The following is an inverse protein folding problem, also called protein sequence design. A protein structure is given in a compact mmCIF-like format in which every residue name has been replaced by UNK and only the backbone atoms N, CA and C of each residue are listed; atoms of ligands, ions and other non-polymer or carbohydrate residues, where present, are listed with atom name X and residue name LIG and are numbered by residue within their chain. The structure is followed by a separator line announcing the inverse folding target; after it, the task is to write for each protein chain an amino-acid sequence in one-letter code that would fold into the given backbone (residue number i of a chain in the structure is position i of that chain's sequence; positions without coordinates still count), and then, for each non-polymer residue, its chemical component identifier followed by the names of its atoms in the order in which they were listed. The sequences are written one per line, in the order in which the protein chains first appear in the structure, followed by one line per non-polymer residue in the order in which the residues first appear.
data_IF_521647795928
#
_entry.id   IF_521647795928
#
_cell.length_a   1.000
_cell.length_b   1.000
_cell.length_c   1.000
_cell.angle_alpha   90.00
_cell.angle_beta   90.00
_cell.angle_gamma   90.00
#
_symmetry.space_group_name_H-M   'P 1'
#
loop_
_entity.id
_entity.type
_entity.pdbx_description
1 polymer ?
#
# COMPACT_ATOMS: atom_id res chain seq x y z
N UNK A 1 5.52 -16.36 -7.79
CA UNK A 1 4.26 -15.04 -7.36
C UNK A 1 3.13 -15.00 -8.30
N UNK A 2 2.15 -15.38 -8.32
CA UNK A 2 0.37 -15.41 -9.37
C UNK A 2 -0.37 -14.63 -8.20
N UNK A 3 -1.01 -13.49 -9.13
CA UNK A 3 -2.22 -12.69 -8.55
C UNK A 3 -2.64 -13.20 -10.11
N UNK A 4 -4.43 -13.77 -9.65
CA UNK A 4 -5.12 -14.67 -10.28
C UNK A 4 -6.28 -14.35 -10.21
N UNK A 5 -6.93 -12.81 -10.76
CA UNK A 5 -8.31 -12.14 -10.89
C UNK A 5 -9.32 -12.82 -12.11
N UNK A 6 -10.30 -13.76 -11.45
CA UNK A 6 -11.41 -14.37 -12.77
C UNK A 6 -12.31 -13.56 -12.46
N UNK A 7 -13.08 -12.57 -12.05
CA UNK A 7 -14.05 -12.09 -11.85
C UNK A 7 -14.77 -12.15 -10.77
N UNK A 8 -14.61 -13.15 -10.19
CA UNK A 8 -15.29 -13.53 -8.73
C UNK A 8 -14.58 -13.03 -7.46
N UNK A 9 -13.35 -13.30 -7.98
CA UNK A 9 -12.28 -13.51 -6.57
C UNK A 9 -10.99 -13.04 -7.31
N UNK A 10 -9.94 -12.44 -6.08
CA UNK A 10 -8.78 -12.23 -6.46
C UNK A 10 -7.65 -12.52 -5.85
N UNK A 11 -7.36 -14.10 -5.93
CA UNK A 11 -6.30 -14.56 -5.41
C UNK A 11 -4.83 -14.31 -5.63
N UNK A 12 -4.33 -13.90 -4.46
CA UNK A 12 -3.19 -13.23 -4.07
C UNK A 12 -1.96 -14.93 -3.44
N UNK A 13 -1.45 -14.97 -3.95
CA UNK A 13 -0.32 -15.84 -3.85
C UNK A 13 1.30 -15.70 -3.93
N UNK A 14 1.47 -14.89 -2.53
CA UNK A 14 3.21 -14.38 -2.54
C UNK A 14 4.36 -15.25 -2.60
N UNK A 15 5.62 -15.53 -3.03
CA UNK A 15 6.60 -16.24 -2.91
C UNK A 15 6.60 -16.72 -1.01
N UNK A 16 6.81 -15.38 -0.47
CA UNK A 16 7.05 -15.29 1.39
C UNK A 16 6.19 -14.93 2.00
N UNK A 17 4.82 -15.59 1.81
CA UNK A 17 3.93 -15.20 2.43
C UNK A 17 2.42 -15.86 2.67
N UNK A 18 1.77 -16.19 3.38
CA UNK A 18 0.38 -16.60 3.48
C UNK A 18 -0.54 -16.20 1.91
N UNK A 19 -0.80 -17.05 1.37
CA UNK A 19 -1.93 -17.19 0.41
C UNK A 19 -3.45 -16.52 0.97
N UNK A 20 -4.03 -15.50 -0.01
CA UNK A 20 -5.33 -14.81 1.06
C UNK A 20 -6.12 -15.08 -0.65
N UNK A 21 -6.95 -14.85 -0.62
CA UNK A 21 -8.09 -14.57 -1.60
C UNK A 21 -9.39 -12.96 -1.10
N UNK A 22 -9.68 -12.10 -2.02
CA UNK A 22 -10.26 -11.27 -1.82
C UNK A 22 -11.33 -11.59 -2.77
N UNK A 23 -12.44 -11.54 -2.38
CA UNK A 23 -13.88 -12.07 -2.59
C UNK A 23 -14.51 -10.61 -2.87
N UNK A 24 -14.65 -10.86 -4.70
CA UNK A 24 -15.09 -9.44 -4.89
C UNK A 24 -16.75 -9.58 -4.99
N UNK A 25 -17.90 -9.12 -4.12
CA UNK A 25 -19.24 -9.26 -3.94
C UNK A 25 -19.93 -9.38 -5.14
N UNK A 26 -19.98 -10.19 -5.75
CA UNK A 26 -20.26 -10.72 -7.28
C UNK A 26 -21.78 -11.58 -7.03
N UNK A 27 -22.71 -11.53 -8.01
CA UNK A 27 -23.90 -12.71 -7.85
C UNK A 27 -23.63 -14.19 -8.47
N UNK A 28 -24.20 -14.86 -8.41
CA UNK A 28 -23.15 -16.25 -9.21
C UNK A 28 -23.58 -16.19 -10.98
N UNK A 29 -24.75 -15.04 -11.01
CA UNK A 29 -24.71 -14.96 -12.75
C UNK A 29 -24.11 -13.15 -12.96
N UNK A 30 -22.64 -13.43 -12.14
CA UNK A 30 -21.82 -12.19 -12.54
C UNK A 30 -21.43 -12.21 -14.15
N UNK A 31 -22.00 -11.19 -15.55
CA UNK A 31 -20.80 -11.30 -16.31
C UNK A 31 -19.27 -10.38 -16.03
N UNK A 32 -18.50 -10.79 -16.94
CA UNK A 32 -17.09 -10.81 -16.93
C UNK A 32 -17.13 -10.05 -18.26
N UNK A 33 -16.02 -8.71 -18.75
CA UNK A 33 -16.18 -8.13 -19.92
C UNK A 33 -14.53 -7.79 -19.85
N UNK A 34 -13.49 -8.26 -21.03
CA UNK A 34 -12.27 -7.90 -20.84
C UNK A 34 -12.17 -6.76 -21.45
N UNK A 35 -11.23 -5.72 -20.46
CA UNK A 35 -11.43 -4.47 -20.86
C UNK A 35 -9.95 -4.60 -21.84
N UNK A 36 -9.46 -5.21 -21.42
CA UNK A 36 -8.02 -5.31 -22.17
C UNK A 36 -7.18 -6.38 -21.54
N UNK A 37 -6.06 -7.05 -22.64
CA UNK A 37 -4.83 -8.11 -21.79
C UNK A 37 -5.00 -8.15 -20.54
N UNK A 38 -4.93 -8.94 -19.45
CA UNK A 38 -4.97 -9.10 -18.29
C UNK A 38 -5.91 -8.50 -16.99
N UNK A 39 -6.75 -7.48 -17.82
CA UNK A 39 -8.19 -6.64 -17.07
C UNK A 39 -9.39 -6.68 -17.32
N UNK A 40 -9.97 -7.34 -16.42
CA UNK A 40 -11.35 -7.95 -16.50
C UNK A 40 -12.18 -7.39 -15.59
N UNK A 41 -13.24 -6.40 -16.45
CA UNK A 41 -14.35 -6.13 -15.21
C UNK A 41 -15.21 -7.03 -14.98
N UNK A 42 -15.81 -7.43 -13.72
CA UNK A 42 -16.67 -8.00 -13.47
C UNK A 42 -18.73 -7.53 -12.81
N UNK A 43 -19.46 -7.58 -13.25
CA UNK A 43 -20.55 -6.76 -12.80
C UNK A 43 -20.96 -7.08 -11.81
N UNK A 44 -21.18 -6.94 -11.08
CA UNK A 44 -22.07 -6.85 -10.08
C UNK A 44 -23.48 -6.88 -10.13
N UNK A 45 -23.99 -5.69 -10.60
CA UNK A 45 -25.30 -5.14 -10.79
C UNK A 45 -25.11 -4.15 -11.79
N UNK A 46 -26.46 -3.05 -12.00
CA UNK A 46 -26.54 -2.71 -13.40
C UNK A 46 -25.43 -1.71 -12.63
N UNK A 47 -25.31 -0.96 -11.44
CA UNK A 47 -24.97 -0.09 -11.10
C UNK A 47 -23.96 0.02 -10.14
N UNK A 48 -23.13 -0.87 -10.32
CA UNK A 48 -21.70 -1.59 -9.56
C UNK A 48 -20.65 -2.75 -10.42
N UNK A 49 -19.56 -2.20 -10.40
CA UNK A 49 -18.83 -3.08 -11.33
C UNK A 49 -17.64 -3.20 -10.42
N UNK A 50 -16.77 -4.64 -10.99
CA UNK A 50 -15.21 -4.25 -10.27
C UNK A 50 -14.34 -4.34 -11.07
N UNK A 51 -12.93 -3.65 -10.83
CA UNK A 51 -11.79 -3.87 -12.12
C UNK A 51 -10.97 -4.26 -11.59
N UNK A 52 -10.78 -5.65 -10.96
CA UNK A 52 -9.14 -5.70 -10.31
C UNK A 52 -8.09 -5.33 -11.28
N UNK A 53 -7.23 -4.64 -11.00
CA UNK A 53 -5.04 -4.07 -11.82
C UNK A 53 -4.08 -4.92 -10.82
N UNK A 54 -3.57 -5.82 -11.55
CA UNK A 54 -2.05 -6.10 -10.85
C UNK A 54 -1.45 -4.78 -11.19
N UNK A 55 -1.10 -4.08 -10.28
CA UNK A 55 0.44 -2.98 -10.62
C UNK A 55 1.59 -3.45 -10.44
N UNK A 56 2.24 -2.78 -10.94
CA UNK A 56 3.88 -3.35 -11.28
C UNK A 56 4.56 -3.39 -10.13
N UNK A 57 4.38 -2.75 -8.99
CA UNK A 57 4.53 -3.23 -7.62
C UNK A 57 3.98 -4.76 -7.32
N UNK A 58 3.58 -5.21 -7.58
CA UNK A 58 2.83 -6.60 -7.25
C UNK A 58 1.66 -6.26 -6.01
N UNK A 59 1.45 -4.71 -5.95
CA UNK A 59 -0.12 -4.97 -5.25
C UNK A 59 -1.14 -5.11 -6.03
N UNK A 60 -2.67 -5.10 -5.54
CA UNK A 60 -3.77 -5.15 -6.46
C UNK A 60 -4.79 -4.30 -6.33
N UNK A 61 -5.05 -3.71 -7.11
CA UNK A 61 -6.13 -2.63 -6.47
C UNK A 61 -7.32 -3.26 -7.43
N UNK A 62 -8.68 -3.10 -6.41
CA UNK A 62 -9.77 -3.67 -6.80
C UNK A 62 -10.96 -2.13 -6.65
N UNK A 63 -10.93 -1.31 -8.25
CA UNK A 63 -11.55 -0.49 -8.98
C UNK A 63 -12.87 -0.94 -8.85
N UNK A 64 -13.87 -0.40 -7.64
CA UNK A 64 -15.55 -0.61 -7.84
C UNK A 64 -15.83 0.50 -8.14
N UNK A 65 -16.12 0.52 -9.20
CA UNK A 65 -17.28 1.49 -10.46
C UNK A 65 -18.60 1.39 -10.10
N UNK A 66 -18.68 2.44 -8.90
CA UNK A 66 -20.13 2.93 -8.87
C UNK A 66 -21.05 4.09 -9.84
N UNK A 67 -21.79 3.21 -10.46
CA UNK A 67 -22.32 4.20 -11.82
C UNK A 67 -23.80 5.02 -11.43
N UNK A 68 -24.45 4.41 -10.48
CA UNK A 68 -25.19 5.60 -10.13
C UNK A 68 -26.07 5.38 -8.75
N UNK A 69 -26.60 6.25 -8.17
CA UNK A 69 -27.02 6.75 -6.89
C UNK A 69 -27.97 5.08 -5.99
N UNK A 70 -27.99 4.49 -7.07
CA UNK A 70 -28.76 3.16 -6.57
C UNK A 70 -28.24 1.92 -6.13
N UNK A 71 -26.90 2.17 -6.34
CA UNK A 71 -25.70 1.33 -6.36
C UNK A 71 -25.54 1.18 -4.33
N UNK A 72 -24.86 0.38 -3.47
CA UNK A 72 -24.78 0.52 -2.29
C UNK A 72 -23.78 1.43 -1.91
N UNK A 73 -23.60 1.65 -0.72
CA UNK A 73 -22.81 2.77 0.11
C UNK A 73 -21.84 1.78 0.37
N UNK A 74 -22.62 0.64 0.93
CA UNK A 74 -21.36 -0.70 1.68
C UNK A 74 -20.83 -1.38 0.71
N UNK A 75 -19.26 -1.39 0.53
CA UNK A 75 -19.06 -2.23 -0.59
C UNK A 75 -18.43 -3.46 0.50
N UNK A 76 -18.81 -4.45 0.29
CA UNK A 76 -18.39 -5.73 1.72
C UNK A 76 -16.86 -6.14 0.74
N UNK A 77 -15.76 -6.82 0.76
CA UNK A 77 -15.13 -7.65 0.30
C UNK A 77 -14.59 -8.55 1.67
N UNK A 78 -15.60 -9.59 1.30
CA UNK A 78 -14.83 -11.32 1.98
C UNK A 78 -13.68 -11.82 1.72
N UNK A 79 -13.18 -11.86 2.69
CA UNK A 79 -11.74 -11.96 2.88
C UNK A 79 -11.70 -13.62 3.19
N UNK A 80 -10.64 -14.40 2.33
CA UNK A 80 -10.67 -15.96 2.48
C UNK A 80 -8.75 -15.84 3.04
N UNK A 81 -8.56 -16.05 4.50
CA UNK A 81 -7.17 -16.06 4.85
C UNK A 81 -6.69 -16.55 5.78
N UNK A 82 -6.06 -17.25 6.28
CA UNK A 82 -5.38 -18.09 7.62
C UNK A 82 -6.06 -17.69 8.78
N UNK A 83 -6.39 -19.38 9.35
CA UNK A 83 -7.15 -19.02 10.77
C UNK A 83 -6.31 -18.55 11.73
N UNK A 84 -6.88 -17.62 12.27
CA UNK A 84 -6.18 -16.62 13.47
C UNK A 84 -5.63 -15.56 12.90
N UNK A 85 -6.03 -15.07 11.69
CA UNK A 85 -5.73 -13.47 10.85
C UNK A 85 -6.20 -12.57 11.36
N UNK A 86 -6.11 -11.20 12.24
CA UNK A 86 -6.79 -9.87 12.41
C UNK A 86 -6.46 -8.94 11.53
N UNK A 87 -7.82 -8.46 11.62
CA UNK A 87 -7.73 -7.06 11.12
C UNK A 87 -7.71 -5.66 11.79
N UNK A 88 -6.25 -5.42 11.24
CA UNK A 88 -6.22 -3.81 12.33
C UNK A 88 -6.00 -2.88 11.79
N UNK A 89 -6.93 -1.55 11.77
CA UNK A 89 -7.03 -0.55 11.29
C UNK A 89 -6.33 0.71 12.07
N UNK A 90 -5.49 1.03 11.23
CA UNK A 90 -4.55 2.46 12.01
C UNK A 90 -5.55 3.72 11.75
N UNK A 91 -4.83 4.68 12.53
CA UNK A 91 -5.34 6.10 12.46
C UNK A 91 -5.95 6.82 11.32
N UNK A 92 -5.36 6.17 10.35
CA UNK A 92 -5.39 6.76 8.54
C UNK A 92 -5.77 6.18 8.05
N UNK A 93 -7.13 5.40 8.48
CA UNK A 93 -7.75 4.51 7.67
C UNK A 93 -6.86 3.36 6.67
N UNK A 94 -5.85 2.73 7.27
CA UNK A 94 -5.46 1.71 6.11
C UNK A 94 -6.14 0.39 7.32
N UNK A 95 -6.11 -0.56 6.15
CA UNK A 95 -6.64 -2.08 7.24
C UNK A 95 -4.84 -3.24 7.05
N UNK A 96 -4.61 -3.45 8.54
CA UNK A 96 -3.30 -4.57 7.68
C UNK A 96 -4.11 -5.63 8.52
N UNK A 97 -3.46 -6.96 8.19
CA UNK A 97 -3.71 -8.40 8.04
C UNK A 97 -2.36 -8.77 9.09
N UNK A 98 -2.39 -9.02 10.61
CA UNK A 98 -1.65 -9.71 11.17
C UNK A 98 -2.05 -11.26 11.51
N UNK A 99 -1.03 -12.10 11.47
CA UNK A 99 -0.92 -13.10 11.99
C UNK A 99 -1.65 -13.70 13.58
N UNK A 100 -1.88 -14.99 13.84
CA UNK A 100 -1.98 -15.10 15.00
C UNK A 100 -0.84 -14.55 16.58
N UNK A 101 0.57 -14.20 16.13
CA UNK A 101 1.44 -13.83 16.43
C UNK A 101 1.90 -12.21 16.56
N UNK A 102 0.41 -11.71 16.31
CA UNK A 102 0.76 -10.42 15.81
C UNK A 102 1.85 -9.55 14.42
N UNK A 103 2.11 -10.37 13.63
CA UNK A 103 3.09 -10.37 12.69
C UNK A 103 2.31 -10.12 11.45
N UNK A 104 2.56 -8.88 10.60
CA UNK A 104 2.33 -8.32 9.56
C UNK A 104 2.43 -9.16 8.25
N UNK A 105 1.04 -9.11 7.16
CA UNK A 105 1.77 -10.42 6.34
C UNK A 105 0.59 -9.48 4.93
N UNK A 106 -0.13 -8.33 5.68
CA UNK A 106 -0.68 -7.93 4.12
C UNK A 106 -1.45 -6.62 4.33
N UNK A 107 -2.06 -5.82 3.55
CA UNK A 107 -2.37 -5.00 3.93
C UNK A 107 -3.39 -3.85 2.98
N UNK A 108 -4.92 -3.20 3.13
CA UNK A 108 -5.03 -2.52 2.44
C UNK A 108 -4.58 -1.02 2.83
N UNK A 109 -4.23 -0.43 1.79
CA UNK A 109 -4.01 0.80 2.34
C UNK A 109 -4.95 1.86 2.11
N UNK A 110 -4.69 3.27 2.64
CA UNK A 110 -5.96 4.10 2.78
C UNK A 110 -7.17 4.47 1.97
N UNK A 111 -8.54 4.56 2.21
CA UNK A 111 -8.99 3.72 1.32
C UNK A 111 -9.51 5.32 0.75
N UNK A 112 -9.74 5.61 -1.01
CA UNK A 112 -10.10 6.67 -2.09
C UNK A 112 -11.28 6.26 -2.45
N UNK A 113 -11.96 7.47 -2.98
CA UNK A 113 -13.18 7.58 -3.59
C UNK A 113 -13.20 8.83 -4.37
N UNK A 114 -12.95 8.68 -6.06
CA UNK A 114 -13.40 9.59 -6.52
C UNK A 114 -14.74 9.71 -7.09
N UNK A 115 -15.04 11.13 -7.71
CA UNK A 115 -16.14 11.02 -8.58
C UNK A 115 -15.83 11.74 -10.24
N UNK A 116 -16.90 11.15 -11.48
CA UNK A 116 -16.26 11.30 -12.43
C UNK A 116 -15.63 12.91 -12.93
N UNK A 117 -15.83 14.22 -12.12
CA UNK A 117 -15.46 15.15 -12.00
C UNK A 117 -14.00 15.07 -11.08
N UNK A 118 -13.06 14.24 -10.81
CA UNK A 118 -12.47 13.71 -10.34
C UNK A 118 -12.63 14.48 -8.70
N UNK A 119 -13.39 14.80 -8.06
CA UNK A 119 -13.55 15.60 -6.84
C UNK A 119 -13.46 13.95 -5.86
N UNK A 120 -12.96 14.47 -4.57
CA UNK A 120 -12.88 13.28 -3.49
C UNK A 120 -14.08 13.26 -2.96
N UNK A 121 -14.66 12.10 -2.85
CA UNK A 121 -15.71 11.61 -2.05
C UNK A 121 -15.62 10.85 -0.97
N UNK A 122 -15.82 11.49 -0.10
CA UNK A 122 -16.07 10.78 1.75
C UNK A 122 -15.89 9.34 1.80
N UNK A 123 -15.22 8.58 1.72
CA UNK A 123 -15.11 7.11 2.22
C UNK A 123 -13.89 6.47 3.33
N UNK A 124 -14.30 5.31 3.70
CA UNK A 124 -13.37 4.47 5.22
C UNK A 124 -14.03 3.38 4.91
N UNK A 125 -12.63 2.83 5.44
CA UNK A 125 -12.96 1.07 5.77
C UNK A 125 -13.52 1.08 7.38
N UNK A 126 -14.39 0.00 7.50
CA UNK A 126 -14.80 -0.70 8.93
C UNK A 126 -14.52 -2.26 8.34
N UNK A 127 -14.00 -3.24 9.72
CA UNK A 127 -13.52 -4.27 9.99
C UNK A 127 -15.08 -5.12 10.36
N UNK A 128 -15.48 -6.19 9.55
CA UNK A 128 -16.67 -6.79 9.92
C UNK A 128 -16.21 -8.09 10.45
N UNK A 129 -15.84 -8.64 11.40
CA UNK A 129 -15.36 -10.14 11.59
C UNK A 129 -14.09 -9.71 10.98
N UNK A 130 -14.10 -10.89 9.24
CA UNK A 130 -12.82 -10.48 8.52
C UNK A 130 -12.96 -10.28 7.17
N UNK A 131 -14.35 -9.42 7.26
CA UNK A 131 -14.21 -8.59 5.94
C UNK A 131 -13.81 -7.81 5.74
N UNK A 132 -13.22 -6.88 5.30
CA UNK A 132 -13.32 -5.62 4.43
C UNK A 132 -14.50 -4.64 4.01
N UNK A 133 -15.23 -3.72 4.73
CA UNK A 133 -16.14 -3.08 4.08
C UNK A 133 -16.08 -1.51 3.72
N UNK A 134 -15.68 -1.51 2.66
CA UNK A 134 -15.64 0.13 2.40
C UNK A 134 -16.84 1.07 2.33
N UNK A 135 -16.89 1.73 3.39
CA UNK A 135 -18.05 2.88 3.18
C UNK A 135 -17.58 3.76 2.02
N UNK A 136 -18.73 3.77 0.99
CA UNK A 136 -18.55 5.55 0.19
C UNK A 136 -19.96 6.22 0.46
N UNK A 137 -19.44 7.53 0.73
CA UNK A 137 -20.72 8.51 0.77
C UNK A 137 -21.09 9.01 -0.21
N UNK A 138 -21.24 8.27 -1.20
CA UNK A 138 -21.53 9.01 -2.50
C UNK A 138 -23.02 9.23 -3.09
N UNK A 139 -23.96 9.26 -2.19
CA UNK A 139 -25.10 9.46 -2.40
C UNK A 139 -25.77 11.06 -2.23
N UNK A 140 -24.48 11.84 -2.32
CA UNK A 140 -25.03 13.42 -2.04
C UNK A 140 -25.30 13.83 -3.39
N UNK A 141 -25.34 15.18 -3.49
CA UNK A 141 -26.53 15.87 -4.26
C UNK A 141 -25.22 16.49 -5.30
N UNK A 142 -23.90 16.24 -4.84
CA UNK A 142 -22.81 16.88 -5.48
C UNK A 142 -21.74 15.99 -6.53
N UNK A 143 -22.19 14.88 -6.07
CA UNK A 143 -21.74 13.72 -6.62
C UNK A 143 -21.56 13.41 -7.70
N UNK A 144 -20.79 13.30 -8.67
CA UNK A 144 -21.17 12.68 -10.66
C UNK A 144 -20.63 11.42 -10.72
N UNK A 145 -21.81 10.67 -11.20
CA UNK A 145 -21.59 9.54 -11.46
C UNK A 145 -20.66 9.26 -13.03
N UNK A 146 -19.57 7.92 -13.04
CA UNK A 146 -19.22 7.24 -11.36
C UNK A 146 -18.49 7.40 -10.83
N UNK A 147 -18.87 7.10 -9.91
CA UNK A 147 -17.66 7.03 -8.65
C UNK A 147 -16.74 6.07 -8.64
N UNK A 148 -15.63 6.37 -8.80
CA UNK A 148 -14.60 5.32 -8.11
C UNK A 148 -14.18 5.04 -7.12
N UNK A 149 -13.99 3.99 -6.52
CA UNK A 149 -13.56 3.82 -5.05
C UNK A 149 -12.80 2.42 -5.23
N UNK A 150 -11.73 2.59 -3.92
CA UNK A 150 -11.03 1.07 -4.12
C UNK A 150 -11.13 0.39 -2.91
N UNK A 151 -10.67 -0.97 -2.75
CA UNK A 151 -9.07 -1.11 -2.34
C UNK A 151 -8.12 -1.44 -3.30
N UNK A 152 -6.82 -0.67 -2.51
CA UNK A 152 -5.93 -1.60 -2.97
C UNK A 152 -4.81 -2.56 -1.74
N UNK A 153 -4.67 -3.50 -2.11
CA UNK A 153 -4.29 -4.44 -1.19
C UNK A 153 -2.74 -4.86 -1.49
N UNK A 154 -1.30 -4.93 -0.63
CA UNK A 154 -0.37 -4.91 -0.74
C UNK A 154 0.04 -6.05 0.43
N UNK A 155 1.43 -6.54 0.07
CA UNK A 155 2.55 -7.63 0.58
C UNK A 155 3.21 -7.43 1.10
N UNK A 156 3.65 -6.44 1.06
CA UNK A 156 5.36 -5.60 0.97
C UNK A 156 5.37 -4.60 1.75
N UNK A 157 6.30 -4.53 2.22
CA UNK A 157 6.42 -3.40 3.33
C UNK A 157 6.76 -1.99 2.81
N UNK A 158 7.03 -2.20 1.42
CA UNK A 158 7.27 -1.04 -0.01
C UNK A 158 6.17 -0.68 -0.97
N UNK A 159 5.30 0.28 -0.61
CA UNK A 159 4.21 0.22 -1.94
C UNK A 159 5.18 0.77 -3.37
N UNK A 160 6.05 0.96 -2.91
CA UNK A 160 7.73 1.55 -4.25
C UNK A 160 8.79 1.47 -3.74
N UNK A 161 9.70 1.18 -4.13
CA UNK A 161 11.09 2.12 -4.12
C UNK A 161 11.77 2.22 -5.46
N UNK A 162 12.13 3.28 -6.01
CA UNK A 162 13.00 3.88 -7.12
C UNK A 162 13.82 5.05 -7.13
N UNK A 163 14.57 5.06 -8.42
CA UNK A 163 15.73 5.89 -8.35
C UNK A 163 15.08 6.88 -9.19
N UNK A 164 15.25 7.76 -8.61
CA UNK A 164 14.64 9.54 -9.55
C UNK A 164 15.96 10.52 -9.82
N UNK A 165 16.14 11.39 -10.10
CA UNK A 165 16.71 12.81 -10.23
C UNK A 165 16.38 13.61 -9.91
N UNK A 166 17.50 14.43 -8.86
CA UNK A 166 17.31 15.21 -7.99
C UNK A 166 17.20 16.67 -8.75
N UNK A 167 16.70 17.29 -8.98
CA UNK A 167 17.45 18.53 -9.84
C UNK A 167 17.53 19.67 -9.19
N UNK A 168 17.01 19.52 -7.81
CA UNK A 168 17.72 20.69 -6.72
C UNK A 168 19.02 20.06 -6.56
N UNK A 169 19.57 19.03 -6.10
CA UNK A 169 20.55 18.49 -5.63
C UNK A 169 21.79 18.13 -6.71
N UNK A 170 20.96 18.55 -8.06
CA UNK A 170 21.96 17.84 -9.13
C UNK A 170 22.53 16.02 -8.68
N UNK A 171 21.76 15.68 -8.27
CA UNK A 171 21.88 13.83 -7.94
C UNK A 171 20.69 12.91 -8.17
N UNK A 172 21.15 11.49 -8.29
CA UNK A 172 20.32 10.95 -8.05
C UNK A 172 19.65 10.35 -6.42
N UNK A 173 18.67 10.27 -6.01
CA UNK A 173 18.05 9.88 -4.70
C UNK A 173 17.23 8.61 -5.09
N UNK A 174 17.56 7.44 -4.07
CA UNK A 174 16.95 6.01 -3.61
C UNK A 174 15.54 6.78 -3.30
N UNK A 175 14.39 7.20 -3.24
CA UNK A 175 13.28 7.30 -2.82
C UNK A 175 12.18 5.85 -2.61
N UNK A 176 11.35 5.84 -1.15
CA UNK A 176 11.06 4.76 -0.63
C UNK A 176 9.61 5.43 -0.10
N UNK A 177 8.66 4.38 -0.44
CA UNK A 177 7.59 4.41 -0.16
C UNK A 177 7.29 3.79 0.54
N UNK A 178 6.98 3.93 2.14
CA UNK A 178 6.44 2.78 3.08
C UNK A 178 5.10 2.49 3.09
N UNK A 179 4.63 0.94 2.93
CA UNK A 179 2.83 0.65 2.75
C UNK A 179 2.73 0.41 4.29
N UNK A 180 1.10 0.54 4.26
CA UNK A 180 0.54 0.45 5.90
C UNK A 180 0.78 -0.77 6.40
N UNK A 181 1.50 -1.95 5.64
CA UNK A 181 2.02 -2.96 6.42
C UNK A 181 3.31 -2.82 6.99
N UNK A 182 4.02 -2.22 6.11
CA UNK A 182 5.62 -1.94 6.57
C UNK A 182 5.47 -0.56 7.72
N UNK A 183 4.36 0.38 7.49
CA UNK A 183 4.38 1.54 8.96
C UNK A 183 4.47 0.44 10.04
N UNK A 184 2.92 -0.60 9.77
CA UNK A 184 2.83 -1.37 10.94
C UNK A 184 3.84 -2.28 11.25
N UNK A 185 4.71 -2.93 10.81
CA UNK A 185 5.89 -3.41 11.23
C UNK A 185 6.93 -2.34 11.67
N UNK A 186 7.40 -1.22 11.07
CA UNK A 186 8.22 -0.01 12.13
C UNK A 186 7.64 0.36 13.47
N UNK A 187 6.12 0.50 13.87
CA UNK A 187 5.43 1.04 14.82
C UNK A 187 6.14 -0.39 15.60
N UNK A 188 5.47 -1.70 15.52
CA UNK A 188 6.12 -2.65 16.59
C UNK A 188 7.32 -3.41 16.51
N UNK A 189 7.68 -3.36 15.19
CA UNK A 189 8.50 -3.90 15.43
C UNK A 189 9.80 -2.94 14.23
N UNK A 190 10.25 -1.74 14.73
CA UNK A 190 11.39 -1.42 14.17
C UNK A 190 12.80 -1.78 13.22
N UNK A 191 13.54 -2.33 14.54
CA UNK A 191 14.36 -3.59 14.39
C UNK A 191 14.20 -4.47 13.68
N UNK A 192 13.37 -5.42 13.43
CA UNK A 192 13.07 -6.08 12.02
C UNK A 192 12.62 -5.16 11.14
N UNK A 193 12.09 -4.11 10.71
CA UNK A 193 12.03 -3.47 9.39
C UNK A 193 13.45 -2.39 9.28
N UNK A 194 14.01 -2.25 9.81
CA UNK A 194 15.52 -1.69 9.63
C UNK A 194 15.91 -2.84 8.60
N UNK A 195 16.23 -4.17 9.02
CA UNK A 195 16.79 -5.47 8.34
C UNK A 195 16.02 -5.96 7.07
N UNK A 196 14.77 -6.56 7.10
CA UNK A 196 14.53 -6.68 6.26
C UNK A 196 13.86 -5.47 4.91
N UNK A 197 13.68 -4.00 5.58
CA UNK A 197 13.72 -3.26 4.31
C UNK A 197 15.14 -2.82 3.86
N UNK A 198 16.09 -2.95 4.67
CA UNK A 198 17.50 -2.93 3.49
C UNK A 198 17.62 -3.99 2.83
N UNK A 199 17.47 -5.21 3.33
CA UNK A 199 17.80 -6.48 2.60
C UNK A 199 16.77 -6.38 1.26
N UNK A 200 15.78 -5.74 1.17
CA UNK A 200 14.54 -5.52 0.02
C UNK A 200 15.63 -4.53 -1.21
N UNK A 201 15.82 -3.86 -0.32
CA UNK A 201 16.49 -2.48 -1.70
C UNK A 201 17.93 -2.88 -1.64
N UNK A 202 18.97 -3.92 -1.08
CA UNK A 202 20.02 -4.22 -1.21
C UNK A 202 19.45 -5.09 -2.39
N UNK A 203 18.72 -6.08 -2.53
CA UNK A 203 18.64 -6.97 -3.27
C UNK A 203 18.05 -6.06 -5.01
N UNK A 204 17.14 -5.07 -4.67
CA UNK A 204 16.45 -4.71 -5.71
C UNK A 204 17.53 -3.42 -6.30
N UNK A 205 18.16 -2.83 -5.89
CA UNK A 205 19.22 -1.58 -6.30
C UNK A 205 20.73 -1.89 -5.52
N UNK A 206 20.46 -2.88 -5.50
CA UNK A 206 22.11 -3.59 -5.39
C UNK A 206 23.33 -2.55 -5.89
N UNK A 207 23.44 -2.44 -7.16
CA UNK A 207 24.18 -1.46 -7.49
C UNK A 207 24.94 -0.27 -6.83
N UNK A 208 23.19 0.42 -5.92
CA UNK A 208 23.96 1.80 -5.67
C UNK A 208 23.68 1.07 -4.08
N UNK A 209 23.68 0.19 -3.27
CA UNK A 209 23.18 -0.11 -2.03
C UNK A 209 24.41 -1.03 -1.53
N UNK A 210 25.23 -1.62 -2.58
CA UNK A 210 26.06 -2.49 -2.32
C UNK A 210 28.11 -1.76 -2.09
N UNK A 211 28.04 -0.83 -3.05
CA UNK A 211 29.58 -0.43 -3.11
C UNK A 211 29.57 0.97 -2.67
N UNK A 212 30.01 2.00 -3.20
CA UNK A 212 30.48 3.38 -2.67
C UNK A 212 29.66 4.40 -2.27
N UNK A 213 28.23 4.02 -2.60
CA UNK A 213 27.05 4.42 -1.47
C UNK A 213 26.55 3.71 -0.50
N UNK A 214 27.01 2.94 -0.45
CA UNK A 214 26.52 1.86 1.14
C UNK A 214 26.35 2.42 2.09
N UNK A 215 27.61 3.11 2.63
CA UNK A 215 27.54 3.55 3.99
C UNK A 215 26.66 4.59 4.04
N UNK A 216 26.58 5.51 2.74
CA UNK A 216 25.66 7.06 3.35
C UNK A 216 24.05 6.49 2.99
N UNK A 217 23.76 5.81 2.08
CA UNK A 217 22.48 5.17 1.98
C UNK A 217 21.91 4.22 3.27
N UNK A 218 22.99 3.36 3.84
CA UNK A 218 22.16 2.95 4.75
C UNK A 218 22.49 3.24 6.01
N UNK A 219 23.31 4.30 6.37
CA UNK A 219 23.04 5.20 7.49
C UNK A 219 21.84 6.35 7.20
N UNK A 220 21.43 6.92 6.07
CA UNK A 220 20.07 7.59 5.98
C UNK A 220 18.98 6.37 6.27
N UNK A 221 19.23 5.43 5.56
CA UNK A 221 17.93 4.32 6.26
C UNK A 221 17.56 4.53 7.04
N UNK A 222 18.70 4.11 8.20
CA UNK A 222 18.68 4.10 9.31
C UNK A 222 18.20 5.09 9.87
N UNK A 223 18.63 6.03 9.94
CA UNK A 223 17.94 6.97 10.45
C UNK A 223 16.62 7.67 9.70
N UNK A 224 16.25 7.44 9.12
CA UNK A 224 14.39 7.79 8.59
C UNK A 224 14.04 6.13 9.05
N UNK A 225 14.53 5.40 9.73
CA UNK A 225 13.68 4.21 10.15
C UNK A 225 13.52 4.60 11.55
N UNK A 226 14.92 4.82 12.38
CA UNK A 226 14.75 5.42 13.86
C UNK A 226 14.48 6.95 14.20
N UNK A 227 14.52 7.57 13.30
CA UNK A 227 14.23 8.63 13.73
C UNK A 227 13.35 9.90 12.97
N UNK A 228 12.81 8.65 11.95
CA UNK A 228 11.36 9.05 10.98
C UNK A 228 9.82 8.27 11.68
N UNK A 229 9.50 7.61 12.55
CA UNK A 229 8.19 7.18 12.92
C UNK A 229 7.08 8.03 12.89
N UNK A 230 7.58 9.27 12.83
CA UNK A 230 6.69 10.74 12.64
C UNK A 230 7.07 11.37 11.13
N UNK A 231 7.89 10.43 9.67
CA UNK A 231 7.88 10.96 8.77
C UNK A 231 6.44 9.91 8.15
N UNK A 232 5.72 10.63 7.31
CA UNK A 232 4.30 10.16 6.43
C UNK A 232 4.54 10.19 5.37
N UNK A 233 5.97 10.66 4.62
CA UNK A 233 5.81 10.81 3.38
C UNK A 233 7.23 9.67 2.46
N UNK A 234 7.20 9.96 1.85
CA UNK A 234 8.97 9.07 1.21
C UNK A 234 10.35 9.11 2.18
N UNK A 235 10.87 8.04 1.70
CA UNK A 235 12.34 7.91 2.36
C UNK A 235 12.81 8.40 1.20
N UNK A 236 13.64 9.35 1.24
CA UNK A 236 14.60 10.08 0.10
C UNK A 236 16.05 9.77 0.50
N UNK A 237 16.67 8.67 -0.05
CA UNK A 237 17.84 8.26 0.02
C UNK A 237 19.27 8.83 -1.08
N UNK A 238 19.73 10.13 -0.35
CA UNK A 238 20.28 10.48 -1.14
C UNK A 238 22.08 10.46 -1.54
N UNK A 239 22.73 10.21 -2.76
CA UNK A 239 23.40 9.47 -2.77
C UNK A 239 24.79 10.25 -3.57
N UNK A 240 24.74 11.68 -3.36
CA UNK A 240 25.23 12.39 -3.21
C UNK A 240 26.01 12.90 -1.41
N UNK A 241 25.22 12.14 -0.63
CA UNK A 241 25.49 13.06 0.74
C UNK A 241 27.00 11.85 1.51
N UNK A 242 27.63 13.04 2.13
CA UNK A 242 28.84 11.85 2.41
C UNK A 242 27.97 10.87 3.62
N UNK A 243 28.88 9.69 3.90
CA UNK A 243 29.09 9.29 5.25
C UNK A 243 28.88 9.99 6.27
N UNK A 244 28.08 9.95 7.29
CA UNK A 244 27.72 10.63 8.69
C UNK A 244 27.53 9.71 9.96
N UNK A 245 28.45 8.63 10.23
CA UNK A 245 28.75 7.25 11.10
C UNK A 245 28.13 7.78 12.49
N UNK A 246 28.60 9.41 12.48
CA UNK A 246 28.00 10.05 14.11
C UNK A 246 26.57 10.62 13.99
N UNK A 247 25.97 10.17 13.00
CA UNK A 247 24.32 10.92 13.07
C UNK A 247 23.46 10.87 14.15
N UNK A 248 23.77 9.52 15.18
CA UNK A 248 22.53 9.79 16.29
C UNK A 248 23.13 10.36 17.15
N UNK A 249 24.47 11.05 17.30
CA UNK A 249 24.78 12.11 18.10
C UNK A 249 24.09 13.60 18.01
N UNK A 250 23.51 13.84 16.66
CA UNK A 250 22.92 14.80 16.23
C UNK A 250 21.65 14.85 16.68
N UNK A 251 20.89 13.87 16.90
CA UNK A 251 19.20 13.71 17.44
C UNK A 251 19.14 14.78 18.79
N UNK A 252 17.88 15.22 18.71
CA UNK A 252 18.04 16.64 19.41
C UNK A 252 19.11 18.18 19.26
N UNK A 253 19.50 18.55 18.61
CA UNK A 253 19.92 19.69 18.07
C UNK A 253 19.30 19.94 16.95
N UNK A 254 18.32 19.26 16.09
CA UNK A 254 17.56 19.93 15.20
C UNK A 254 16.91 18.52 14.94
N UNK A 255 15.49 19.01 14.35
CA UNK A 255 14.78 18.26 13.82
C UNK A 255 14.67 16.93 13.36
N UNK A 256 14.46 15.73 13.58
CA UNK A 256 14.66 14.07 12.86
C UNK A 256 14.82 14.28 11.18
N UNK A 257 13.60 15.06 10.80
CA UNK A 257 13.65 15.00 9.18
C UNK A 257 14.99 15.77 8.55
N UNK A 258 15.35 16.97 9.42
CA UNK A 258 16.63 17.77 8.88
C UNK A 258 17.81 17.15 9.04
N UNK A 259 18.04 15.77 10.05
CA UNK A 259 18.90 14.73 10.64
C UNK A 259 19.09 13.66 9.51
N UNK A 260 18.37 13.57 8.79
CA UNK A 260 18.17 11.97 8.15
C UNK A 260 18.72 12.37 6.95
N UNK A 261 18.72 13.29 6.15
CA UNK A 261 19.49 13.71 4.83
C UNK A 261 20.22 14.31 4.78
N UNK A 262 21.27 14.66 5.58
CA UNK A 262 22.50 15.68 5.82
C UNK A 262 23.56 15.78 4.31
#
# INVERSE_FOLDING_TARGET
MAVQPNGERVVVDPDDGPRIAINLPVGPAASTTTLMPGVTSAKASEDLSYVPVVKSSGSVQIASVISSPSAPTDIVYELDVPSGTSLVQDDRGAVVLVDDQGAPFGSFEAPWAVDAGGERVSTRFEVRGTALVQVVEHRTADVQYPVVADPEYSWSIFNWAWLNYNSAYSSNQLSVSISAMGRFDLATNAGQFLVSGWNILNRDFNYYTSGRWHSTLYQQWECHVLGGMAEWGTYDLELNRPSNPNWRSRIGMSPLSATCNW
#
